data_IF_450200057005
#
_entry.id   IF_450200057005
#
_cell.length_a   1.000
_cell.length_b   1.000
_cell.length_c   1.000
_cell.angle_alpha   90.00
_cell.angle_beta   90.00
_cell.angle_gamma   90.00
#
_symmetry.space_group_name_H-M   'P 1'
#
loop_
_entity.id
_entity.type
_entity.pdbx_description
1 polymer ?
#
# COMPACT_ATOMS: atom_id res chain seq x y z
N UNK A 1 8.15 -76.89 19.16
CA UNK A 1 9.02 -76.92 18.30
C UNK A 1 8.55 -75.97 17.15
N UNK A 2 7.43 -74.83 16.64
CA UNK A 2 7.97 -73.45 16.22
C UNK A 2 8.77 -72.90 16.06
N UNK A 3 9.39 -72.21 17.35
CA UNK A 3 9.80 -71.26 17.92
C UNK A 3 11.66 -71.55 17.28
N UNK A 4 11.67 -72.70 17.81
CA UNK A 4 13.02 -73.19 17.07
C UNK A 4 13.43 -73.21 15.28
N UNK A 5 12.34 -73.01 14.64
CA UNK A 5 12.30 -73.04 13.66
C UNK A 5 11.88 -71.64 12.95
N UNK A 6 11.15 -70.96 13.80
CA UNK A 6 11.13 -69.34 13.49
C UNK A 6 12.68 -68.99 13.52
N UNK A 7 13.30 -68.95 14.65
CA UNK A 7 14.68 -68.54 14.88
C UNK A 7 15.74 -69.00 13.67
N UNK A 8 15.73 -69.96 13.48
CA UNK A 8 16.64 -71.01 11.90
C UNK A 8 16.04 -70.05 10.59
N UNK A 9 15.34 -69.52 10.62
CA UNK A 9 14.07 -69.02 9.54
C UNK A 9 15.16 -67.66 9.44
N UNK A 10 14.76 -67.06 10.46
CA UNK A 10 15.24 -65.70 10.50
C UNK A 10 17.09 -65.14 10.45
N UNK A 11 17.35 -66.64 10.83
CA UNK A 11 19.25 -66.77 10.93
C UNK A 11 19.86 -66.81 9.36
N UNK A 12 18.56 -67.37 8.49
CA UNK A 12 19.09 -67.60 7.23
C UNK A 12 18.59 -66.83 6.09
N UNK A 13 17.90 -65.55 6.87
CA UNK A 13 17.83 -64.81 5.78
C UNK A 13 18.65 -63.48 5.74
N UNK A 14 19.04 -62.65 4.79
CA UNK A 14 19.84 -61.94 4.11
C UNK A 14 19.45 -60.61 4.61
N UNK A 15 19.37 -60.51 6.38
CA UNK A 15 19.13 -58.99 6.99
C UNK A 15 20.36 -57.57 6.61
N UNK A 16 21.19 -57.84 5.80
CA UNK A 16 21.53 -56.68 5.26
C UNK A 16 20.71 -56.54 3.79
N UNK A 17 19.99 -57.60 3.29
CA UNK A 17 19.33 -56.88 1.85
C UNK A 17 18.34 -56.27 2.47
N UNK A 18 17.41 -56.48 3.70
CA UNK A 18 16.56 -56.11 4.38
C UNK A 18 16.65 -54.78 4.93
N UNK A 19 17.49 -54.47 5.28
CA UNK A 19 17.93 -53.04 5.35
C UNK A 19 18.41 -51.99 4.58
N UNK A 20 18.82 -52.68 3.51
CA UNK A 20 19.22 -51.61 2.18
C UNK A 20 17.79 -51.85 1.90
N UNK A 21 16.49 -52.49 1.45
CA UNK A 21 15.39 -52.09 0.90
C UNK A 21 14.85 -51.17 2.02
N UNK A 22 14.93 -50.76 3.57
CA UNK A 22 14.61 -50.04 4.46
C UNK A 22 15.08 -48.94 3.80
N UNK A 23 16.68 -48.73 3.75
CA UNK A 23 17.05 -47.52 4.01
C UNK A 23 16.35 -46.45 1.94
N UNK A 24 16.65 -47.34 1.15
CA UNK A 24 16.19 -46.96 -0.04
C UNK A 24 14.66 -46.65 -0.12
N UNK A 25 13.40 -47.39 0.44
CA UNK A 25 11.94 -46.80 0.94
C UNK A 25 12.11 -45.58 1.58
N UNK A 26 12.85 -45.03 2.70
CA UNK A 26 12.74 -43.78 3.63
C UNK A 26 13.61 -43.04 2.35
N UNK A 27 15.11 -43.41 1.89
CA UNK A 27 15.44 -42.48 1.14
C UNK A 27 14.37 -41.90 -0.24
N UNK A 28 13.57 -42.79 -0.24
CA UNK A 28 12.79 -42.46 -1.61
C UNK A 28 11.49 -41.56 -1.36
N UNK A 29 10.78 -41.56 -0.05
CA UNK A 29 10.13 -40.87 0.36
C UNK A 29 10.29 -39.50 0.86
N UNK A 30 12.00 -39.63 1.56
CA UNK A 30 12.90 -38.24 1.73
C UNK A 30 12.98 -37.59 0.89
N UNK A 31 13.01 -38.02 -0.25
CA UNK A 31 13.27 -37.34 -1.98
C UNK A 31 12.01 -36.61 -2.47
N UNK A 32 11.27 -37.73 -2.29
CA UNK A 32 9.61 -37.07 -2.65
C UNK A 32 9.21 -35.83 -1.88
N UNK A 33 9.44 -35.80 -0.77
CA UNK A 33 8.78 -34.60 0.56
C UNK A 33 10.01 -33.62 -0.05
N UNK A 34 11.16 -33.47 0.10
CA UNK A 34 12.45 -32.88 -0.34
C UNK A 34 11.83 -31.80 -1.83
N UNK A 35 11.73 -32.97 -3.02
CA UNK A 35 11.18 -32.32 -4.39
C UNK A 35 10.00 -30.97 -4.31
N UNK A 36 8.90 -31.81 -3.48
CA UNK A 36 7.82 -31.19 -3.14
C UNK A 36 7.88 -29.73 -2.35
N UNK A 37 8.44 -29.77 -1.30
CA UNK A 37 8.89 -28.41 -0.68
C UNK A 37 9.93 -27.65 -1.49
N UNK A 38 10.88 -27.98 -2.20
CA UNK A 38 11.57 -27.26 -2.76
C UNK A 38 10.64 -26.53 -4.32
N UNK A 39 9.76 -27.33 -4.88
CA UNK A 39 8.76 -26.90 -5.54
C UNK A 39 7.70 -25.96 -4.78
N UNK A 40 7.47 -26.01 -3.93
CA UNK A 40 6.64 -24.72 -3.07
C UNK A 40 7.21 -23.69 -3.04
N UNK A 41 9.14 -24.04 -2.35
CA UNK A 41 9.92 -22.79 -2.22
C UNK A 41 9.51 -21.61 -3.34
N UNK A 42 10.12 -22.30 -4.34
CA UNK A 42 10.36 -21.60 -5.84
C UNK A 42 9.23 -21.13 -5.99
N UNK A 43 7.44 -21.94 -5.83
CA UNK A 43 6.61 -20.73 -6.37
C UNK A 43 6.38 -20.13 -5.25
N UNK A 44 6.15 -20.28 -3.95
CA UNK A 44 6.07 -18.80 -2.96
C UNK A 44 7.31 -17.56 -3.48
N UNK A 45 8.58 -18.10 -3.97
CA UNK A 45 9.56 -16.93 -4.18
C UNK A 45 8.83 -15.68 -5.09
N UNK A 46 8.25 -16.84 -6.17
CA UNK A 46 7.66 -16.36 -7.12
C UNK A 46 6.72 -15.22 -7.11
N UNK A 47 5.70 -15.37 -6.28
CA UNK A 47 4.16 -14.92 -5.74
C UNK A 47 5.26 -13.70 -4.39
N UNK A 48 6.33 -14.22 -4.24
CA UNK A 48 6.71 -12.72 -3.48
C UNK A 48 7.28 -11.62 -4.26
N UNK A 49 8.05 -11.99 -5.43
CA UNK A 49 8.74 -11.08 -6.82
C UNK A 49 7.45 -10.23 -7.22
N UNK A 50 6.78 -11.30 -7.93
CA UNK A 50 4.89 -10.39 -8.20
C UNK A 50 4.56 -9.66 -7.17
N UNK A 51 4.26 -9.77 -5.87
CA UNK A 51 3.81 -8.72 -4.92
C UNK A 51 4.70 -7.59 -4.97
N UNK A 52 5.91 -7.91 -4.68
CA UNK A 52 7.13 -6.41 -4.94
C UNK A 52 6.87 -5.63 -5.87
N UNK A 53 6.67 -6.47 -7.34
CA UNK A 53 6.65 -5.46 -8.53
C UNK A 53 5.77 -4.46 -8.71
N UNK A 54 4.39 -5.60 -8.13
CA UNK A 54 3.45 -4.60 -8.02
C UNK A 54 3.15 -3.56 -7.04
N UNK A 55 3.55 -3.82 -5.47
CA UNK A 55 3.71 -2.89 -4.38
C UNK A 55 4.65 -1.73 -4.76
N UNK A 56 5.68 -1.51 -6.09
CA UNK A 56 6.38 -0.77 -6.51
C UNK A 56 5.25 0.19 -6.95
N UNK A 57 4.45 -0.21 -8.17
CA UNK A 57 3.58 0.39 -9.45
C UNK A 57 2.94 0.91 -8.18
N UNK A 58 2.45 0.57 -7.26
CA UNK A 58 1.41 1.07 -6.08
C UNK A 58 1.76 2.43 -5.67
N UNK A 59 3.19 2.07 -5.03
CA UNK A 59 4.26 3.01 -4.47
C UNK A 59 3.83 4.55 -5.37
N UNK A 60 4.48 4.19 -6.47
CA UNK A 60 5.25 4.96 -7.48
C UNK A 60 3.87 5.89 -8.17
N UNK A 61 2.22 5.38 -8.06
CA UNK A 61 0.79 5.76 -8.10
C UNK A 61 1.12 6.89 -7.17
N UNK A 62 0.65 6.51 -5.99
CA UNK A 62 0.66 7.48 -4.89
C UNK A 62 2.13 8.09 -4.84
N UNK A 63 2.90 8.15 -5.30
CA UNK A 63 4.32 9.74 -5.49
C UNK A 63 3.57 10.35 -6.73
N UNK A 64 3.34 9.78 -8.37
CA UNK A 64 2.78 10.43 -8.62
C UNK A 64 1.53 11.26 -8.38
N UNK A 65 0.40 10.79 -7.76
CA UNK A 65 -0.59 11.38 -7.56
C UNK A 65 -0.17 12.78 -6.41
N UNK A 66 0.81 12.60 -4.95
CA UNK A 66 1.57 13.66 -4.33
C UNK A 66 1.82 14.53 -5.32
N UNK A 67 2.97 14.22 -6.30
CA UNK A 67 3.22 14.96 -7.26
C UNK A 67 2.76 16.16 -7.76
N UNK A 68 1.80 15.69 -8.24
CA UNK A 68 0.30 16.45 -9.23
C UNK A 68 -0.15 17.22 -8.30
N UNK A 69 -0.37 17.08 -6.71
CA UNK A 69 -0.95 17.81 -6.12
C UNK A 69 -0.27 18.85 -5.32
N UNK A 70 1.41 18.83 -5.74
CA UNK A 70 2.37 19.81 -5.32
C UNK A 70 2.11 20.59 -6.87
N UNK A 71 2.25 20.47 -7.69
CA UNK A 71 2.01 21.08 -8.99
C UNK A 71 0.95 21.92 -8.90
N UNK A 72 0.10 21.57 -8.89
CA UNK A 72 -1.63 22.67 -8.22
C UNK A 72 -1.43 23.46 -7.46
N UNK A 73 -0.78 22.84 -6.26
CA UNK A 73 -0.39 23.81 -4.97
C UNK A 73 0.62 25.04 -5.11
N UNK A 74 1.18 24.85 -6.06
CA UNK A 74 2.34 26.02 -6.93
C UNK A 74 1.72 27.02 -7.30
N UNK A 75 0.85 26.06 -8.44
CA UNK A 75 -0.35 27.22 -9.27
C UNK A 75 -1.08 28.18 -8.27
N UNK A 76 -1.75 27.51 -7.26
CA UNK A 76 -2.60 28.36 -6.30
C UNK A 76 -2.25 28.79 -5.89
N UNK A 77 -1.03 28.73 -4.71
CA UNK A 77 0.42 29.75 -4.27
C UNK A 77 0.06 30.93 -4.63
N UNK A 78 0.86 31.12 -6.39
CA UNK A 78 0.99 32.36 -6.87
C UNK A 78 -0.39 33.10 -6.65
N UNK A 79 -1.52 32.85 -7.20
CA UNK A 79 -2.61 32.96 -7.14
C UNK A 79 -3.12 33.93 -5.30
N UNK A 80 -3.14 32.68 -4.06
CA UNK A 80 -3.16 33.04 -3.13
C UNK A 80 -2.30 34.20 -2.56
N UNK A 81 -1.24 34.46 -3.14
CA UNK A 81 -0.27 34.90 -2.29
C UNK A 81 -0.51 36.54 -3.00
N UNK A 82 -0.60 36.59 -4.14
CA UNK A 82 -1.26 37.76 -4.77
C UNK A 82 -2.44 38.33 -4.23
N UNK A 83 -3.42 37.50 -4.21
CA UNK A 83 -5.12 38.19 -3.26
C UNK A 83 -4.80 38.48 -1.83
N UNK A 84 -3.65 37.84 -1.25
CA UNK A 84 -3.23 38.34 0.04
C UNK A 84 -2.36 39.53 0.50
N UNK A 85 -1.92 39.90 -0.88
CA UNK A 85 -0.90 40.95 -0.83
C UNK A 85 -1.77 42.27 -0.67
N UNK A 86 -2.98 42.00 -2.10
CA UNK A 86 -3.45 43.15 -2.43
C UNK A 86 -4.70 43.38 -1.13
N UNK A 87 -5.00 42.22 -0.54
CA UNK A 87 -5.54 42.13 0.73
C UNK A 87 -5.34 43.21 2.17
N UNK A 88 -3.84 42.82 2.25
CA UNK A 88 -3.18 43.72 3.40
C UNK A 88 -2.87 45.40 2.80
N UNK A 89 -2.55 45.51 1.62
CA UNK A 89 -2.56 46.91 0.93
C UNK A 89 -3.66 47.38 1.15
N UNK A 90 -4.92 46.74 1.10
CA UNK A 90 -5.90 46.91 0.60
C UNK A 90 -6.40 48.10 -0.54
N UNK A 91 -6.08 47.24 -1.33
CA UNK A 91 -5.82 47.78 -2.75
C UNK A 91 -6.27 46.84 -3.96
N UNK A 92 -7.32 47.19 -4.65
CA UNK A 92 -8.17 46.53 -5.19
C UNK A 92 -8.88 46.95 -6.68
N UNK A 93 -7.51 48.22 -7.06
CA UNK A 93 -7.89 48.74 -8.39
C UNK A 93 -7.68 47.83 -9.68
N UNK A 94 -8.14 47.54 -10.41
CA UNK A 94 -7.37 46.86 -11.39
C UNK A 94 -7.56 45.46 -11.71
N UNK A 95 -8.35 45.06 -9.89
CA UNK A 95 -7.85 43.16 -9.49
C UNK A 95 -9.21 42.90 -10.46
N UNK A 96 -8.52 41.17 -11.06
CA UNK A 96 -9.00 40.37 -11.56
C UNK A 96 -10.24 40.16 -10.79
N UNK A 97 -11.32 40.29 -10.59
CA UNK A 97 -12.61 39.53 -9.89
C UNK A 97 -12.95 38.19 -9.72
N UNK A 98 -12.83 37.16 -11.37
CA UNK A 98 -12.22 35.87 -11.45
C UNK A 98 -11.33 34.90 -10.64
N UNK A 99 -9.53 36.18 -10.86
CA UNK A 99 -9.00 34.99 -10.50
C UNK A 99 -8.52 35.58 -8.54
N UNK A 100 -9.12 36.74 -8.57
CA UNK A 100 -10.02 36.65 -6.73
C UNK A 100 -10.85 35.58 -5.79
N UNK A 101 -11.58 35.30 -6.63
CA UNK A 101 -12.66 34.80 -6.61
C UNK A 101 -11.72 33.19 -6.24
N UNK A 102 -11.23 32.71 -7.03
CA UNK A 102 -10.46 31.36 -7.47
C UNK A 102 -9.35 31.28 -6.28
N UNK A 103 -8.46 32.23 -6.30
CA UNK A 103 -7.72 32.47 -5.41
C UNK A 103 -8.49 32.32 -3.99
N UNK A 104 -9.20 32.66 -3.03
CA UNK A 104 -9.90 33.19 -2.01
C UNK A 104 -10.50 31.41 -1.83
N UNK A 105 -11.27 30.99 -2.75
CA UNK A 105 -11.58 29.72 -3.01
C UNK A 105 -11.28 28.53 -2.91
N UNK A 106 -9.83 28.74 -3.14
CA UNK A 106 -8.86 27.71 -3.54
C UNK A 106 -8.22 27.50 -1.24
N UNK A 107 -8.55 28.80 -1.12
CA UNK A 107 -7.75 28.41 1.15
C UNK A 107 -8.64 27.23 1.64
N UNK A 108 -9.85 26.93 0.93
CA UNK A 108 -10.80 25.95 1.54
C UNK A 108 -10.47 25.14 1.11
N UNK A 109 -9.58 24.47 0.09
CA UNK A 109 -9.63 23.75 -0.89
C UNK A 109 -8.62 22.63 -0.20
N UNK A 110 -8.74 21.14 0.13
CA UNK A 110 -7.86 19.92 0.55
C UNK A 110 -8.43 19.30 -0.10
N UNK A 111 -7.67 18.53 -1.00
CA UNK A 111 -7.85 17.41 -1.56
C UNK A 111 -7.99 16.04 -1.20
N UNK A 112 -8.47 14.98 -1.71
CA UNK A 112 -7.76 14.01 -0.77
C UNK A 112 -7.24 12.98 -1.63
N UNK A 113 -6.29 13.08 -0.32
CA UNK A 113 -5.34 11.70 -0.67
C UNK A 113 -5.79 10.13 -0.55
N UNK A 114 -6.20 9.82 -2.05
CA UNK A 114 -6.49 8.30 -1.95
C UNK A 114 -5.68 7.19 -2.38
N UNK A 115 -4.66 6.69 -2.45
CA UNK A 115 -3.89 6.42 -3.17
C UNK A 115 -4.46 4.44 -3.52
N UNK A 116 -4.13 3.83 -4.20
CA UNK A 116 -4.04 2.71 -4.42
C UNK A 116 -3.56 1.85 -2.65
N UNK A 117 -4.43 0.81 -1.90
CA UNK A 117 -3.92 0.10 -1.08
C UNK A 117 -3.73 -1.33 -1.41
N UNK A 118 -4.13 -1.49 -2.61
CA UNK A 118 -4.68 -3.40 -2.75
C UNK A 118 -3.59 -4.28 -2.79
N UNK A 119 -1.84 -4.38 -2.84
CA UNK A 119 -1.25 -4.72 -2.67
C UNK A 119 -0.61 -4.64 -1.38
N UNK A 120 -0.91 -3.46 -0.88
CA UNK A 120 -0.45 -3.62 0.37
C UNK A 120 -1.02 -4.41 1.34
N UNK A 121 -2.71 -4.18 1.20
CA UNK A 121 -3.37 -5.02 1.88
C UNK A 121 -3.23 -6.51 1.69
N UNK A 122 -3.20 -6.60 0.76
CA UNK A 122 -2.90 -8.43 0.53
C UNK A 122 -1.45 -8.81 0.99
N UNK A 123 -0.50 -8.30 0.79
CA UNK A 123 0.79 -8.33 1.70
C UNK A 123 0.72 -8.59 3.25
N UNK A 124 -0.04 -7.61 3.75
CA UNK A 124 -0.42 -7.70 5.03
C UNK A 124 -1.01 -8.94 5.91
N UNK A 125 -2.30 -9.17 4.86
CA UNK A 125 -3.33 -9.79 5.34
C UNK A 125 -2.95 -11.29 4.96
N UNK A 126 -1.78 -11.63 3.88
CA UNK A 126 -1.57 -12.84 3.75
C UNK A 126 -0.33 -13.15 4.67
N UNK A 127 -0.04 -12.45 5.06
CA UNK A 127 1.44 -12.66 6.00
C UNK A 127 2.81 -12.88 5.57
N UNK A 128 2.46 -12.43 4.19
CA UNK A 128 3.64 -12.45 3.53
C UNK A 128 5.11 -11.53 3.59
N UNK A 129 4.52 -10.33 4.30
CA UNK A 129 5.58 -9.69 4.70
C UNK A 129 6.84 -9.45 5.57
N UNK A 130 6.36 -11.22 6.58
CA UNK A 130 7.85 -11.56 6.55
C UNK A 130 8.80 -11.98 5.51
N UNK A 131 8.44 -12.64 4.80
CA UNK A 131 9.54 -13.22 3.55
C UNK A 131 9.60 -12.01 2.36
N UNK A 132 9.41 -10.80 2.61
CA UNK A 132 9.20 -9.69 1.57
C UNK A 132 10.40 -8.89 1.57
N UNK A 133 11.83 -9.58 2.39
CA UNK A 133 12.68 -8.03 2.46
C UNK A 133 13.07 -8.24 3.65
N UNK A 134 14.32 -7.37 4.02
CA UNK A 134 14.69 -7.40 5.51
C UNK A 134 13.81 -6.55 6.66
N UNK A 135 14.65 -5.92 7.23
CA UNK A 135 14.13 -5.02 8.16
C UNK A 135 14.49 -3.83 7.82
N UNK A 136 15.40 -3.41 6.98
CA UNK A 136 14.34 -2.01 6.70
C UNK A 136 13.99 -1.95 5.76
N UNK A 137 13.48 -2.59 4.73
CA UNK A 137 12.31 -2.53 4.24
C UNK A 137 10.97 -2.73 4.70
N UNK A 138 10.78 -3.65 5.84
CA UNK A 138 9.51 -3.29 6.85
C UNK A 138 9.78 -2.16 7.41
N UNK A 139 10.39 -1.87 7.76
CA UNK A 139 10.58 -0.41 8.52
C UNK A 139 9.98 1.14 7.44
N UNK A 140 10.81 0.88 6.84
CA UNK A 140 10.12 1.65 5.17
C UNK A 140 8.66 1.57 4.73
N UNK A 141 8.22 0.38 4.33
CA UNK A 141 6.72 0.44 4.08
C UNK A 141 6.45 0.88 5.54
N UNK A 142 6.17 0.24 6.60
CA UNK A 142 5.45 1.21 7.63
C UNK A 142 5.56 2.62 7.30
N UNK A 143 6.65 2.94 7.62
CA UNK A 143 6.47 4.27 7.37
C UNK A 143 5.97 5.08 6.43
N UNK A 144 5.95 4.42 4.80
CA UNK A 144 4.96 4.69 4.23
C UNK A 144 3.57 5.06 4.32
N UNK A 145 2.67 3.56 4.88
CA UNK A 145 1.75 3.28 5.58
C UNK A 145 1.08 4.49 6.31
N UNK A 146 1.91 4.53 7.39
CA UNK A 146 2.50 5.66 8.58
C UNK A 146 1.80 6.98 7.93
N UNK A 147 2.62 7.18 6.81
CA UNK A 147 2.37 8.98 5.98
C UNK A 147 0.66 8.70 5.56
N UNK A 148 0.43 7.62 4.67
CA UNK A 148 -0.82 7.51 3.55
C UNK A 148 -2.04 8.06 4.67
N UNK A 149 -1.80 6.56 5.89
CA UNK A 149 -3.14 7.36 7.09
C UNK A 149 -3.05 8.55 7.30
N UNK A 150 -1.83 9.38 7.56
CA UNK A 150 -1.93 10.62 7.98
C UNK A 150 -2.31 11.69 7.21
N UNK A 151 -1.25 11.30 5.83
CA UNK A 151 -2.33 12.27 4.92
C UNK A 151 -4.29 12.21 4.65
N UNK A 152 -4.65 10.93 4.92
CA UNK A 152 -5.60 10.63 4.23
C UNK A 152 -6.52 11.10 5.80
N UNK A 153 -6.54 11.56 7.35
CA UNK A 153 -6.66 11.90 8.62
C UNK A 153 -6.93 13.20 7.88
N UNK A 154 -5.91 14.00 7.34
CA UNK A 154 -6.06 15.40 7.42
C UNK A 154 -7.52 15.99 6.67
N UNK A 155 -7.89 14.96 5.84
CA UNK A 155 -8.99 15.81 5.01
C UNK A 155 -10.52 15.96 6.39
N UNK A 156 -10.80 15.24 6.84
CA UNK A 156 -11.23 14.76 8.02
C UNK A 156 -11.82 16.27 8.92
N UNK A 157 -10.23 16.31 9.20
CA UNK A 157 -9.90 17.84 9.77
C UNK A 157 -10.21 18.73 9.15
N UNK A 158 -9.48 19.23 7.86
CA UNK A 158 -10.23 20.15 6.91
C UNK A 158 -11.85 20.42 6.94
N UNK A 159 -12.32 19.36 6.67
CA UNK A 159 -13.85 19.24 6.16
C UNK A 159 -14.75 19.90 8.04
N UNK A 160 -13.89 19.44 8.71
CA UNK A 160 -14.55 19.77 9.96
C UNK A 160 -14.64 21.27 10.39
N UNK A 161 -13.39 21.45 9.93
CA UNK A 161 -12.90 23.32 10.36
C UNK A 161 -14.23 24.17 9.06
N UNK A 162 -14.02 23.59 7.53
CA UNK A 162 -14.83 24.28 6.57
C UNK A 162 -16.57 24.75 7.67
N UNK A 163 -16.55 23.84 8.53
CA UNK A 163 -17.93 23.81 8.69
C UNK A 163 -18.62 24.42 9.79
N UNK A 164 -17.22 24.96 10.82
CA UNK A 164 -17.13 25.24 12.02
C UNK A 164 -17.18 26.56 12.41
N UNK A 165 -17.53 27.61 11.55
CA UNK A 165 -17.61 29.04 11.37
C UNK A 165 -19.11 29.25 11.46
N UNK A 166 -20.05 29.12 12.06
CA UNK A 166 -21.19 30.28 12.00
C UNK A 166 -21.38 30.88 11.02
N UNK A 167 -22.52 31.00 10.25
CA UNK A 167 -22.91 32.07 9.16
C UNK A 167 -21.77 31.49 7.45
N UNK A 168 -20.68 31.04 7.81
CA UNK A 168 -20.23 30.69 6.84
C UNK A 168 -20.79 30.08 4.89
N UNK A 169 -21.39 29.24 6.07
CA UNK A 169 -22.66 28.90 4.92
C UNK A 169 -23.78 29.89 4.05
N UNK A 170 -23.87 30.99 4.67
CA UNK A 170 -24.42 32.30 4.38
C UNK A 170 -24.09 33.09 3.03
N UNK A 171 -22.74 32.40 2.22
CA UNK A 171 -22.40 33.09 1.34
C UNK A 171 -22.44 32.52 0.28
N UNK A 172 -22.86 32.80 -0.93
CA UNK A 172 -23.66 32.18 -2.24
C UNK A 172 -22.30 30.89 -2.47
N UNK A 173 -21.23 31.99 -2.70
CA UNK A 173 -19.73 31.35 -2.91
C UNK A 173 -19.10 30.82 -2.01
N UNK A 174 -19.42 30.22 -1.18
CA UNK A 174 -18.72 28.81 -0.08
C UNK A 174 -19.05 27.77 -0.45
N UNK A 175 -19.77 27.72 -1.22
CA UNK A 175 -20.52 26.20 -1.45
C UNK A 175 -20.24 25.86 -2.88
N UNK A 176 -19.34 24.79 -3.33
CA UNK A 176 -19.46 24.33 -4.55
C UNK A 176 -20.20 23.44 -4.52
N UNK A 177 -21.35 23.94 -5.31
CA UNK A 177 -22.78 23.07 -5.80
C UNK A 177 -21.44 22.10 -7.00
N UNK A 178 -21.69 20.76 -6.71
CA UNK A 178 -20.98 20.01 -7.66
C UNK A 178 -22.20 19.96 -9.08
N UNK A 179 -21.68 20.71 -10.26
CA UNK A 179 -22.10 20.53 -11.39
C UNK A 179 -21.71 19.34 -12.29
N UNK A 180 -22.40 18.40 -12.72
CA UNK A 180 -21.83 17.25 -12.89
C UNK A 180 -21.81 17.46 -14.78
N UNK A 181 -22.31 18.80 -15.16
CA UNK A 181 -22.09 19.42 -16.48
C UNK A 181 -20.77 20.28 -16.66
N UNK A 182 -20.10 20.60 -15.38
CA UNK A 182 -18.83 21.89 -16.05
C UNK A 182 -18.18 20.57 -15.95
N UNK A 183 -17.23 21.13 -17.29
CA UNK A 183 -15.82 20.61 -17.81
C UNK A 183 -14.19 21.05 -16.66
N UNK A 184 -15.01 21.69 -15.84
CA UNK A 184 -13.82 22.02 -14.92
C UNK A 184 -13.85 20.54 -14.07
#
# INVERSE_FOLDING_TARGET
>A
MILARISKALKDQNWLAVGIEFVIVVAGVMLAFQVTQFSQDQAEAQRRAVALDRLHDEVETSTGMLAMFVGIYEELNTDRTEALERLQARDFDGMDEEAMTDALVSLALFPAFSPPEGVYNEIVTSGMLSGLGDTAFRDALSRYQSSVVFLQGQIDYFRLLSTAEPGMDSFPSVWLEYDPTSSR
#
